data_IF_950178566572
#
_entry.id   IF_950178566572
#
_cell.length_a   1.000
_cell.length_b   1.000
_cell.length_c   1.000
_cell.angle_alpha   90.00
_cell.angle_beta   90.00
_cell.angle_gamma   90.00
#
_symmetry.space_group_name_H-M   'P 1'
#
loop_
_entity.id
_entity.type
_entity.pdbx_description
1 polymer ?
#
# COMPACT_ATOMS: atom_id res chain seq x y z
N UNK A 1 -37.37 19.96 39.71
CA UNK A 1 -37.84 18.43 39.24
C UNK A 1 -36.83 17.25 38.73
N UNK A 2 -36.06 17.03 39.40
CA UNK A 2 -35.02 16.17 39.08
C UNK A 2 -35.67 14.28 39.29
N UNK A 3 -36.09 13.76 38.36
CA UNK A 3 -36.06 12.59 38.32
C UNK A 3 -35.22 11.47 38.65
N UNK A 4 -35.35 10.94 39.30
CA UNK A 4 -34.13 9.54 39.91
C UNK A 4 -34.50 8.49 39.21
N UNK A 5 -34.15 7.97 38.11
CA UNK A 5 -34.23 6.74 38.03
C UNK A 5 -33.83 5.39 38.79
N UNK A 6 -35.36 4.74 38.84
CA UNK A 6 -35.48 3.22 39.70
C UNK A 6 -34.77 2.33 38.82
N UNK A 7 -33.39 2.23 38.73
CA UNK A 7 -32.59 0.52 38.37
C UNK A 7 -31.62 0.35 39.67
N UNK A 8 -32.00 -0.02 40.37
CA UNK A 8 -31.11 -1.28 41.31
C UNK A 8 -31.94 -1.74 42.85
N UNK A 9 -33.30 -2.25 42.69
CA UNK A 9 -33.12 -3.28 43.52
C UNK A 9 -33.89 -4.44 43.20
N UNK A 10 -32.78 -5.23 42.58
CA UNK A 10 -32.83 -6.62 42.46
C UNK A 10 -32.28 -7.55 43.32
N UNK A 11 -33.45 -7.90 44.45
CA UNK A 11 -33.31 -8.65 45.47
C UNK A 11 -31.95 -9.86 45.45
N UNK A 12 -31.40 -9.43 46.55
CA UNK A 12 -30.56 -10.50 47.09
C UNK A 12 -31.17 -11.94 47.46
N UNK A 13 -32.54 -12.38 47.41
CA UNK A 13 -33.20 -13.40 48.28
C UNK A 13 -32.56 -14.36 49.01
N UNK A 14 -32.45 -14.54 50.30
CA UNK A 14 -32.42 -15.55 51.38
C UNK A 14 -32.60 -16.59 51.06
N UNK A 15 -31.71 -17.26 50.50
CA UNK A 15 -31.81 -18.96 50.41
C UNK A 15 -30.41 -19.77 49.88
N UNK A 16 -29.38 -18.97 49.60
CA UNK A 16 -28.15 -19.95 48.54
C UNK A 16 -26.97 -18.99 49.40
N UNK A 17 -26.04 -19.61 49.79
CA UNK A 17 -25.04 -19.11 50.32
C UNK A 17 -23.70 -18.28 49.55
N UNK A 18 -23.86 -18.22 48.42
CA UNK A 18 -23.48 -17.57 46.88
C UNK A 18 -22.86 -15.76 47.43
N UNK A 19 -22.17 -15.65 47.76
CA UNK A 19 -21.61 -14.28 48.26
C UNK A 19 -22.00 -12.62 46.78
N UNK A 20 -22.66 -12.07 46.82
CA UNK A 20 -23.45 -11.00 46.11
C UNK A 20 -22.62 -10.21 45.72
N UNK A 21 -21.87 -10.32 44.78
CA UNK A 21 -20.83 -9.59 43.57
C UNK A 21 -20.73 -8.04 44.59
N UNK A 22 -19.71 -7.52 44.57
CA UNK A 22 -19.60 -6.11 44.86
C UNK A 22 -20.10 -5.16 43.96
N UNK A 23 -21.18 -4.16 44.50
CA UNK A 23 -21.45 -3.07 43.09
C UNK A 23 -19.88 -3.11 42.65
N UNK A 24 -20.18 -2.54 41.50
CA UNK A 24 -19.39 -2.03 40.25
C UNK A 24 -19.09 -0.64 40.90
N UNK A 25 -17.64 0.15 40.98
CA UNK A 25 -17.78 1.16 41.20
C UNK A 25 -18.21 1.97 40.06
N UNK A 26 -19.09 3.22 39.77
CA UNK A 26 -19.13 3.92 39.01
C UNK A 26 -17.65 4.33 37.64
N UNK A 27 -17.27 4.65 38.54
CA UNK A 27 -15.38 4.68 37.70
C UNK A 27 -15.12 3.58 37.12
N UNK A 28 -15.13 2.53 37.49
CA UNK A 28 -14.30 1.52 36.60
C UNK A 28 -14.81 1.55 35.48
N UNK A 29 -15.80 1.61 34.47
CA UNK A 29 -15.95 1.53 32.78
C UNK A 29 -14.91 2.84 32.42
N UNK A 30 -14.94 3.75 33.17
CA UNK A 30 -14.24 5.04 32.92
C UNK A 30 -12.05 4.38 32.55
N UNK A 31 -12.00 3.91 33.79
CA UNK A 31 -11.41 3.12 33.85
C UNK A 31 -10.57 2.33 32.83
N UNK A 32 -10.81 1.57 32.60
CA UNK A 32 -10.73 0.27 31.76
C UNK A 32 -11.02 1.22 30.32
N UNK A 33 -11.67 1.75 29.69
CA UNK A 33 -11.53 2.55 28.69
C UNK A 33 -10.13 3.26 28.03
N UNK A 34 -9.77 4.31 29.33
CA UNK A 34 -9.13 5.09 29.32
C UNK A 34 -7.78 4.18 29.13
N UNK A 35 -7.45 2.84 30.16
CA UNK A 35 -6.24 2.15 29.84
C UNK A 35 -6.08 1.25 28.40
N UNK A 36 -7.72 1.04 27.60
CA UNK A 36 -7.66 0.39 26.29
C UNK A 36 -7.27 1.66 25.06
N UNK A 37 -7.96 3.03 25.68
CA UNK A 37 -7.27 3.87 25.00
C UNK A 37 -5.73 3.96 24.96
N UNK A 38 -5.06 4.05 26.07
CA UNK A 38 -4.04 4.32 26.44
C UNK A 38 -2.90 2.99 25.08
N UNK A 39 -3.65 1.92 25.35
CA UNK A 39 -2.60 0.73 25.02
C UNK A 39 -3.03 0.84 23.50
N UNK A 40 -4.26 1.00 23.09
CA UNK A 40 -4.37 0.79 21.70
C UNK A 40 -3.24 2.38 20.75
N UNK A 41 -3.20 3.42 21.33
CA UNK A 41 -2.30 4.62 21.23
C UNK A 41 -1.01 4.33 21.16
N UNK A 42 -0.60 3.39 22.12
CA UNK A 42 1.02 2.54 22.40
C UNK A 42 1.41 2.09 21.10
N UNK A 43 0.27 1.23 20.57
CA UNK A 43 0.39 -0.14 19.74
C UNK A 43 0.02 0.87 18.49
N UNK A 44 -0.36 1.12 17.92
CA UNK A 44 -0.21 2.41 16.82
C UNK A 44 0.83 3.48 16.54
N UNK A 45 1.61 3.93 17.95
CA UNK A 45 2.94 4.46 17.92
C UNK A 45 3.95 3.58 17.68
N UNK A 46 4.22 2.12 18.15
CA UNK A 46 4.93 0.72 18.13
C UNK A 46 5.09 0.63 17.09
N UNK A 47 3.72 0.40 16.55
CA UNK A 47 3.49 -0.42 14.65
C UNK A 47 3.42 0.57 13.98
N UNK A 48 2.76 2.19 13.93
CA UNK A 48 2.47 2.84 12.56
C UNK A 48 3.49 3.70 12.07
N UNK A 49 4.67 3.40 13.00
CA UNK A 49 5.84 4.42 12.46
C UNK A 49 7.12 4.01 12.01
N UNK A 50 6.88 2.53 11.67
CA UNK A 50 7.89 1.80 10.97
C UNK A 50 7.89 2.25 9.01
N UNK A 51 7.81 3.34 9.47
CA UNK A 51 8.27 3.87 7.55
C UNK A 51 9.93 3.09 7.15
N UNK A 52 10.07 2.20 6.41
CA UNK A 52 11.20 1.62 5.67
C UNK A 52 12.09 2.51 5.46
N UNK A 53 12.79 2.70 4.84
CA UNK A 53 14.04 3.60 4.10
C UNK A 53 13.29 3.62 2.69
N UNK A 54 12.65 2.72 2.17
CA UNK A 54 12.50 2.56 0.62
C UNK A 54 10.29 3.26 0.74
N UNK A 55 10.09 3.27 1.92
CA UNK A 55 8.56 3.91 1.90
C UNK A 55 8.55 5.06 1.30
N UNK A 56 7.36 5.52 0.71
CA UNK A 56 6.77 6.91 0.41
C UNK A 56 6.96 7.70 1.68
N UNK A 57 7.02 9.09 1.88
CA UNK A 57 7.40 9.88 3.18
C UNK A 57 5.71 10.24 3.34
N UNK A 58 4.73 9.97 2.18
CA UNK A 58 3.24 10.14 2.42
C UNK A 58 2.90 9.05 2.25
N UNK A 59 2.79 8.21 3.11
CA UNK A 59 1.77 6.96 3.13
C UNK A 59 0.50 6.72 2.14
N UNK A 60 -0.17 7.86 2.44
CA UNK A 60 -1.68 7.70 1.91
C UNK A 60 -1.42 7.82 0.29
N UNK A 61 -0.61 7.60 -0.08
CA UNK A 61 -0.37 7.91 -1.70
C UNK A 61 0.63 6.51 -1.91
N UNK A 62 0.58 5.39 -1.19
CA UNK A 62 1.98 4.57 -1.11
C UNK A 62 1.21 2.85 -1.73
N UNK A 63 -0.06 3.10 -1.16
CA UNK A 63 -1.22 2.14 -1.22
C UNK A 63 -1.96 2.17 -2.67
N UNK A 64 -2.38 3.64 -3.11
CA UNK A 64 -3.41 3.44 -3.81
C UNK A 64 -2.96 3.46 -5.32
N UNK A 65 -1.59 4.20 -5.51
CA UNK A 65 -0.99 4.10 -6.50
C UNK A 65 -1.28 4.31 -7.89
N UNK A 66 -2.81 4.22 -8.02
CA UNK A 66 -3.74 4.06 -9.09
C UNK A 66 -4.05 5.60 -9.67
N UNK A 67 -3.06 6.17 -10.72
CA UNK A 67 -3.69 7.21 -11.39
C UNK A 67 -4.71 7.64 -12.54
N UNK A 68 -5.97 7.51 -12.32
CA UNK A 68 -7.01 8.22 -12.75
C UNK A 68 -6.96 8.44 -13.85
N UNK A 69 -6.19 9.64 -13.74
CA UNK A 69 -5.96 10.49 -14.72
C UNK A 69 -4.11 10.90 -14.66
N UNK A 70 -3.45 9.73 -15.09
CA UNK A 70 -1.88 10.28 -14.76
C UNK A 70 -1.65 10.65 -16.13
N UNK A 71 -0.31 11.37 -16.29
CA UNK A 71 0.44 12.16 -17.23
C UNK A 71 0.51 10.55 -18.57
N UNK A 72 -0.06 11.92 -19.67
CA UNK A 72 0.48 11.22 -20.85
C UNK A 72 2.30 11.48 -21.43
N UNK A 73 2.82 10.11 -21.67
CA UNK A 73 4.05 10.41 -21.64
C UNK A 73 4.25 10.39 -23.55
N UNK A 74 5.06 11.15 -23.67
CA UNK A 74 5.93 10.94 -24.98
C UNK A 74 6.39 9.37 -25.58
N UNK A 75 6.23 9.16 -27.05
CA UNK A 75 6.65 7.60 -27.64
C UNK A 75 7.82 7.51 -27.39
N UNK A 76 9.06 7.77 -26.98
CA UNK A 76 10.40 7.39 -25.86
C UNK A 76 10.65 8.03 -24.78
N UNK A 77 10.99 7.55 -23.89
CA UNK A 77 11.71 7.83 -22.53
C UNK A 77 12.59 7.25 -22.35
N UNK A 78 13.95 7.48 -22.28
CA UNK A 78 15.11 7.04 -21.61
C UNK A 78 15.53 5.71 -22.53
N UNK A 79 15.35 6.33 -23.98
CA UNK A 79 15.54 5.29 -25.32
C UNK A 79 14.55 3.85 -25.17
N UNK A 80 13.34 3.86 -24.48
CA UNK A 80 12.18 3.37 -24.35
C UNK A 80 11.47 3.90 -24.69
N UNK A 81 10.81 2.86 -26.35
CA UNK A 81 9.74 2.89 -27.36
C UNK A 81 8.13 2.82 -26.08
N UNK A 82 7.45 3.88 -26.17
CA UNK A 82 5.99 3.73 -25.66
C UNK A 82 4.85 3.76 -26.58
N UNK A 83 3.78 2.82 -25.82
CA UNK A 83 2.74 3.15 -26.81
C UNK A 83 2.30 0.90 -27.71
N UNK A 84 1.21 1.59 -28.37
CA UNK A 84 1.02 -0.03 -29.15
C UNK A 84 0.72 -1.31 -28.14
N UNK A 85 1.32 -1.21 -26.68
CA UNK A 85 1.48 -2.32 -25.67
C UNK A 85 1.44 -1.56 -24.84
N UNK A 86 0.77 -2.55 -23.26
CA UNK A 86 1.08 -1.96 -21.88
C UNK A 86 2.45 -2.74 -21.56
N UNK A 87 2.62 -1.13 -20.63
CA UNK A 87 4.35 -1.39 -20.65
C UNK A 87 4.72 -1.64 -18.40
N UNK A 88 5.00 -2.36 -18.48
CA UNK A 88 5.52 -2.34 -16.67
C UNK A 88 6.90 -1.81 -16.43
N UNK A 89 6.64 -0.61 -15.88
CA UNK A 89 8.52 -0.52 -15.67
C UNK A 89 9.00 -0.80 -14.13
N UNK A 90 9.68 -1.92 -13.84
CA UNK A 90 10.30 -2.01 -12.62
C UNK A 90 11.78 -1.14 -12.44
N UNK A 91 11.42 -0.20 -11.07
CA UNK A 91 12.43 0.61 -10.77
C UNK A 91 13.14 -0.05 -9.41
N UNK A 92 14.83 -0.40 -9.80
CA UNK A 92 15.55 -1.22 -8.98
C UNK A 92 16.95 -0.34 -8.78
N UNK A 93 17.29 -0.87 -7.10
CA UNK A 93 18.67 0.02 -6.96
C UNK A 93 19.65 -1.30 -7.80
N UNK A 94 19.31 -2.78 -7.68
CA UNK A 94 20.15 -3.54 -8.39
C UNK A 94 19.45 -4.43 -9.47
N UNK A 95 20.30 -5.16 -10.01
CA UNK A 95 19.74 -6.17 -11.10
C UNK A 95 18.90 -7.08 -10.02
N UNK A 96 17.70 -7.42 -10.48
CA UNK A 96 17.21 -8.29 -9.66
C UNK A 96 17.43 -9.77 -10.23
N UNK A 97 17.50 -10.80 -8.77
CA UNK A 97 17.41 -12.54 -9.59
C UNK A 97 17.47 -12.24 -10.75
N UNK A 98 17.92 -13.69 -11.61
CA UNK A 98 17.47 -13.56 -13.07
C UNK A 98 16.61 -15.03 -13.00
N UNK A 99 15.75 -15.57 -11.64
CA UNK A 99 14.22 -16.20 -11.60
C UNK A 99 13.44 -15.43 -11.72
N UNK A 100 13.74 -14.41 -10.66
CA UNK A 100 12.43 -13.11 -10.46
C UNK A 100 12.31 -12.68 -11.46
N UNK A 101 12.86 -12.11 -12.07
CA UNK A 101 12.76 -11.60 -13.38
C UNK A 101 12.25 -12.04 -14.62
N UNK A 102 12.25 -13.79 -14.32
CA UNK A 102 12.09 -14.52 -15.83
C UNK A 102 10.56 -14.50 -15.46
N UNK A 103 9.78 -14.71 -14.05
CA UNK A 103 8.42 -14.72 -13.25
C UNK A 103 7.97 -13.46 -13.56
N UNK A 104 8.63 -12.37 -13.49
CA UNK A 104 7.89 -11.01 -14.14
C UNK A 104 7.48 -10.68 -15.39
N UNK A 105 8.28 -11.64 -16.59
CA UNK A 105 8.67 -11.45 -17.63
C UNK A 105 7.60 -12.20 -18.17
N UNK A 106 7.29 -13.33 -17.49
CA UNK A 106 6.15 -14.43 -17.73
C UNK A 106 4.48 -13.72 -17.58
N UNK A 107 4.69 -13.29 -17.12
CA UNK A 107 3.55 -12.51 -16.13
C UNK A 107 3.00 -11.50 -17.18
N UNK A 108 4.03 -10.43 -17.62
CA UNK A 108 3.88 -9.66 -18.54
C UNK A 108 3.54 -10.36 -19.90
N UNK A 109 3.79 -10.99 -20.17
CA UNK A 109 4.37 -11.78 -21.65
C UNK A 109 2.36 -12.08 -21.35
N UNK A 110 1.82 -12.78 -20.60
CA UNK A 110 0.52 -13.38 -19.98
C UNK A 110 -0.60 -12.35 -20.78
N UNK A 111 -0.23 -11.28 -19.65
CA UNK A 111 -0.72 -10.20 -19.64
C UNK A 111 -1.05 -8.90 -21.45
N UNK A 112 -0.36 -9.64 -21.84
CA UNK A 112 -0.17 -8.64 -23.44
C UNK A 112 1.13 -7.55 -23.14
N UNK A 113 1.36 -7.57 -21.65
CA UNK A 113 2.41 -6.28 -21.81
C UNK A 113 4.04 -6.36 -22.00
N UNK A 114 4.84 -5.67 -22.52
CA UNK A 114 6.10 -5.50 -22.00
C UNK A 114 6.70 -5.17 -20.59
N UNK A 115 7.96 -5.78 -20.39
CA UNK A 115 8.33 -5.52 -19.16
C UNK A 115 9.94 -5.03 -19.25
N UNK A 116 9.85 -3.64 -18.60
CA UNK A 116 11.18 -3.06 -18.66
C UNK A 116 11.65 -2.88 -16.93
N UNK A 117 12.85 -3.12 -16.98
CA UNK A 117 13.90 -2.84 -15.50
C UNK A 117 14.34 -1.48 -16.02
N UNK A 118 14.47 -0.78 -15.10
CA UNK A 118 14.95 0.55 -15.29
C UNK A 118 15.76 0.56 -13.73
N UNK A 119 17.14 -0.11 -13.90
CA UNK A 119 18.26 -0.06 -12.57
C UNK A 119 19.13 1.29 -12.59
N UNK A 120 19.05 1.60 -11.41
CA UNK A 120 19.39 2.56 -11.02
C UNK A 120 21.13 3.23 -11.34
N UNK A 121 21.25 4.27 -12.12
CA UNK A 121 22.88 4.93 -12.69
C UNK A 121 22.66 3.78 -14.12
N UNK A 122 22.16 3.00 -14.78
CA UNK A 122 21.78 2.88 -16.05
C UNK A 122 21.50 4.31 -16.81
N UNK A 123 21.75 4.40 -18.07
CA UNK A 123 20.96 5.39 -18.85
C UNK A 123 19.62 4.98 -19.15
N UNK A 124 18.84 6.39 -19.02
CA UNK A 124 17.86 6.61 -19.30
C UNK A 124 16.91 6.56 -18.17
N UNK A 125 17.03 5.56 -16.92
CA UNK A 125 16.41 5.51 -16.07
C UNK A 125 15.86 6.79 -14.92
N UNK A 126 16.81 8.07 -14.94
CA UNK A 126 16.47 8.79 -14.38
C UNK A 126 15.48 9.54 -14.91
N UNK A 127 15.17 9.93 -16.51
CA UNK A 127 14.71 10.42 -17.72
C UNK A 127 13.25 9.06 -17.56
N UNK A 128 12.95 8.16 -17.13
CA UNK A 128 11.49 7.42 -16.64
C UNK A 128 11.29 7.49 -15.53
N UNK A 129 12.07 7.81 -14.51
CA UNK A 129 11.90 8.01 -13.32
C UNK A 129 10.68 9.00 -13.33
N UNK A 130 11.35 10.49 -13.73
CA UNK A 130 10.99 11.42 -13.88
C UNK A 130 9.72 11.76 -14.67
N UNK A 131 10.01 11.12 -15.80
CA UNK A 131 8.62 11.49 -16.71
C UNK A 131 7.45 10.49 -15.55
N UNK A 132 7.51 9.39 -15.18
CA UNK A 132 6.69 8.71 -14.49
C UNK A 132 6.11 8.95 -13.35
N UNK A 133 6.67 10.14 -12.79
CA UNK A 133 5.84 10.70 -11.61
C UNK A 133 6.68 9.72 -10.25
N UNK A 134 7.72 9.22 -10.39
CA UNK A 134 8.07 8.44 -9.10
C UNK A 134 9.12 9.03 -8.12
N UNK A 135 8.03 8.87 -7.02
CA UNK A 135 8.30 9.73 -5.54
C UNK A 135 10.22 8.94 -5.11
N UNK A 136 10.49 10.36 -4.60
CA UNK A 136 11.62 9.76 -3.91
C UNK A 136 11.16 8.91 -2.26
N UNK A 137 12.08 7.98 -2.13
CA UNK A 137 11.78 7.40 -0.89
C UNK A 137 12.44 7.78 0.82
N UNK A 138 12.04 7.64 1.41
CA UNK A 138 12.44 8.51 3.06
C UNK A 138 13.86 8.02 3.12
N UNK A 139 14.62 7.34 2.30
CA UNK A 139 16.11 7.36 2.62
C UNK A 139 17.22 8.07 1.48
N UNK A 140 15.97 8.76 0.73
CA UNK A 140 16.41 9.96 -0.77
C UNK A 140 17.18 9.34 -1.76
N UNK A 141 17.47 8.22 -1.76
CA UNK A 141 17.52 7.07 -2.83
C UNK A 141 17.09 6.85 -4.02
N UNK A 142 17.02 6.51 -4.91
CA UNK A 142 16.33 6.29 -6.26
C UNK A 142 15.21 4.88 -5.59
N UNK A 143 14.18 4.93 -6.60
CA UNK A 143 13.00 4.60 -5.99
C UNK A 143 12.86 3.26 -6.57
N UNK A 144 12.53 2.34 -5.59
CA UNK A 144 12.21 0.90 -5.75
C UNK A 144 11.05 0.60 -6.04
N UNK A 145 10.59 -0.43 -6.81
CA UNK A 145 8.77 -0.36 -7.44
C UNK A 145 8.62 -0.69 -8.41
N UNK A 146 7.40 -0.34 -9.07
CA UNK A 146 6.63 -0.15 -10.06
C UNK A 146 5.98 0.96 -11.00
N UNK A 147 6.19 0.92 -11.92
CA UNK A 147 4.82 2.04 -12.68
C UNK A 147 4.47 1.00 -14.08
N UNK A 148 2.84 1.33 -14.21
CA UNK A 148 2.52 0.62 -15.60
C UNK A 148 2.07 1.71 -16.37
N UNK A 149 1.93 1.22 -17.25
CA UNK A 149 2.36 2.82 -18.63
C UNK A 149 1.23 2.17 -19.46
N UNK A 150 -0.17 2.35 -19.91
CA UNK A 150 -1.41 2.04 -21.06
C UNK A 150 -0.69 1.97 -22.52
N UNK A 151 -1.26 1.31 -23.58
CA UNK A 151 -1.18 1.45 -24.84
C UNK A 151 -1.33 2.75 -25.33
N UNK A 152 -1.72 3.76 -24.57
CA UNK A 152 -2.11 5.20 -24.83
C UNK A 152 -1.15 5.87 -24.65
N UNK A 153 -0.27 5.65 -23.98
CA UNK A 153 1.43 6.16 -23.21
C UNK A 153 0.84 6.65 -21.79
N UNK A 154 -0.17 6.47 -20.99
CA UNK A 154 -0.74 7.35 -20.39
C UNK A 154 -0.31 6.12 -18.87
N UNK A 155 0.02 7.10 -18.00
CA UNK A 155 1.14 6.48 -16.50
C UNK A 155 -0.35 6.25 -15.86
N UNK A 156 -1.05 4.84 -15.99
CA UNK A 156 -1.97 4.16 -15.06
C UNK A 156 -1.80 4.16 -13.53
N UNK A 157 -0.38 3.24 -12.93
CA UNK A 157 0.15 2.98 -12.05
C UNK A 157 1.48 3.41 -11.74
N UNK A 158 1.74 4.13 -10.58
CA UNK A 158 3.23 4.19 -10.37
C UNK A 158 3.48 4.21 -8.68
N UNK A 159 4.42 3.54 -8.12
CA UNK A 159 4.19 3.26 -6.33
C UNK A 159 5.77 2.93 -6.57
N UNK A 160 6.16 3.51 -4.57
CA UNK A 160 7.02 2.93 -4.09
C UNK A 160 6.93 1.66 -3.39
N UNK A 161 6.95 0.50 -3.99
CA UNK A 161 7.00 -1.09 -3.41
C UNK A 161 8.27 -1.73 -2.94
N UNK A 162 8.82 -1.99 -2.05
CA UNK A 162 10.14 -2.76 -1.75
C UNK A 162 9.85 -4.18 -1.91
N UNK A 163 8.43 -4.54 -1.59
CA UNK A 163 8.08 -6.12 -1.88
C UNK A 163 7.74 -6.17 -2.49
N UNK A 164 7.35 -5.29 -3.82
CA UNK A 164 6.90 -5.77 -5.47
C UNK A 164 6.99 -7.12 -5.67
N UNK A 165 8.58 -7.24 -5.33
CA UNK A 165 9.06 -8.65 -5.97
C UNK A 165 8.13 -9.92 -5.76
N UNK A 166 7.77 -10.08 -4.73
CA UNK A 166 6.26 -10.71 -4.22
C UNK A 166 5.32 -10.86 -4.49
N UNK A 167 4.90 -9.88 -5.19
CA UNK A 167 3.76 -9.48 -5.54
C UNK A 167 3.35 -9.50 -6.81
N UNK A 168 4.64 -10.26 -8.14
CA UNK A 168 4.54 -10.48 -9.67
C UNK A 168 2.81 -10.48 -10.04
N UNK A 169 2.04 -11.54 -9.44
CA UNK A 169 1.04 -11.87 -9.84
C UNK A 169 -0.18 -10.97 -9.56
N UNK A 170 -0.18 -9.79 -8.83
CA UNK A 170 -1.04 -8.87 -8.48
C UNK A 170 -0.67 -8.07 -9.74
N UNK A 171 0.34 -7.53 -10.30
CA UNK A 171 0.64 -6.73 -11.39
C UNK A 171 0.34 -7.21 -12.66
N UNK A 172 0.19 -8.86 -12.89
CA UNK A 172 -0.33 -9.48 -13.52
C UNK A 172 -2.10 -9.14 -14.06
N UNK A 173 -2.38 -8.77 -12.38
CA UNK A 173 -3.83 -9.09 -12.12
C UNK A 173 -4.48 -7.20 -12.58
N UNK A 174 -3.55 -6.48 -12.48
CA UNK A 174 -3.37 -5.51 -12.96
C UNK A 174 -3.46 -4.49 -14.49
N UNK A 175 -2.24 -5.61 -14.35
CA UNK A 175 -1.93 -5.12 -16.19
C UNK A 175 -3.14 -5.58 -17.08
N UNK A 176 -3.50 -7.04 -16.74
CA UNK A 176 -4.93 -7.39 -17.49
C UNK A 176 -6.33 -6.51 -17.36
N UNK A 177 -6.55 -6.31 -16.11
CA UNK A 177 -7.26 -5.29 -16.63
C UNK A 177 -7.75 -4.24 -17.51
N UNK A 178 -6.47 -3.24 -17.21
CA UNK A 178 -5.82 -2.60 -18.51
C UNK A 178 -6.00 -3.27 -19.97
N UNK A 179 -5.41 -3.98 -20.08
CA UNK A 179 -5.22 -4.57 -21.87
C UNK A 179 -7.19 -5.28 -22.27
N UNK A 180 -7.68 -5.77 -21.10
CA UNK A 180 -9.26 -6.31 -21.65
C UNK A 180 -10.10 -5.23 -21.65
N UNK A 181 -10.36 -3.76 -21.15
CA UNK A 181 -11.45 -2.71 -21.56
C UNK A 181 -10.78 -2.33 -23.02
N UNK A 182 -10.43 -2.96 -24.26
CA UNK A 182 -10.60 -2.35 -25.53
C UNK A 182 -10.83 -2.91 -26.24
N UNK A 183 -12.16 -3.79 -26.60
CA UNK A 183 -12.93 -4.31 -27.05
C UNK A 183 -14.09 -3.48 -27.08
#
# INVERSE_FOLDING_TARGET
MTVASPIDQAQCSTGSPRPCPPPLRWWTPAVAFAVSAVVLSVLVIAFGTNNGPLDDPNQAFQRDGALHNGPQLPDRIGGIALGGSSVVVLFERRQPPGQTLAQWRAGATRSGSRLVVAVAGKPGTSALRDALGMRTPNDGGPPVGYAIVDRSRRVRYATLDPAYLDHASEVELLTAGLTGHAS
#
